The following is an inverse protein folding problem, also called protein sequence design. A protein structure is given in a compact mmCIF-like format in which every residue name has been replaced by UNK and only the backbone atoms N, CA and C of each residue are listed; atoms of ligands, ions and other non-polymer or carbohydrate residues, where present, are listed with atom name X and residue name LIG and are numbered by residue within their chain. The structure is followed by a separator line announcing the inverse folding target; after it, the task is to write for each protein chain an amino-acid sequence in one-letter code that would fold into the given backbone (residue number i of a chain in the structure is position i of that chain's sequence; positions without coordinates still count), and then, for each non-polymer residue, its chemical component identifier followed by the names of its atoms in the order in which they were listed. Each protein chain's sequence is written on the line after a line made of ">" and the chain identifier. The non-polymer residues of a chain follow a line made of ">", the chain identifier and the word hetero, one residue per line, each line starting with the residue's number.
data_IF_319117537518
#
_entry.id   IF_319117537518
#
_cell.length_a   1.000
_cell.length_b   1.000
_cell.length_c   1.000
_cell.angle_alpha   90.00
_cell.angle_beta   90.00
_cell.angle_gamma   90.00
#
_symmetry.space_group_name_H-M   'P 1'
#
loop_
_entity.id
_entity.type
_entity.pdbx_description
1 polymer ?
#
# COMPACT_ATOMS: atom_id res chain seq x y z
N UNK A 1 -23.73 -15.85 -18.77
CA UNK A 1 -23.12 -14.87 -18.04
C UNK A 1 -22.62 -13.73 -19.04
N UNK A 2 -23.60 -12.46 -18.80
CA UNK A 2 -23.80 -11.08 -19.69
C UNK A 2 -22.61 -10.61 -18.80
N UNK A 3 -21.09 -11.41 -19.22
CA UNK A 3 -20.00 -9.79 -18.23
C UNK A 3 -20.03 -8.57 -19.51
N UNK A 4 -20.05 -7.78 -18.52
CA UNK A 4 -19.52 -6.61 -19.34
C UNK A 4 -18.06 -6.55 -18.96
N UNK A 5 -17.09 -5.64 -19.87
CA UNK A 5 -15.96 -5.69 -20.09
C UNK A 5 -15.20 -4.65 -19.55
N UNK A 6 -14.32 -5.12 -18.52
CA UNK A 6 -13.55 -4.71 -17.37
C UNK A 6 -11.95 -4.94 -18.03
N UNK A 7 -11.66 -4.17 -19.12
CA UNK A 7 -10.40 -4.24 -19.61
C UNK A 7 -9.06 -3.85 -18.50
N UNK A 8 -8.78 -5.10 -18.17
CA UNK A 8 -7.18 -4.62 -16.92
C UNK A 8 -7.81 -4.05 -15.40
N UNK A 9 -8.93 -3.82 -15.45
CA UNK A 9 -9.28 -2.82 -14.16
C UNK A 9 -10.87 -3.21 -13.83
N UNK A 10 -10.93 -3.46 -13.05
CA UNK A 10 -12.77 -3.87 -12.19
C UNK A 10 -12.38 -3.43 -11.03
N UNK A 11 -14.20 -3.31 -10.26
CA UNK A 11 -14.68 -3.45 -9.04
C UNK A 11 -15.63 -3.92 -8.56
N UNK A 12 -15.13 -4.99 -7.58
CA UNK A 12 -16.15 -5.85 -6.85
C UNK A 12 -16.97 -4.72 -5.90
N UNK A 13 -18.49 -5.15 -5.76
CA UNK A 13 -19.54 -4.25 -4.86
C UNK A 13 -20.13 -5.10 -3.93
N UNK A 14 -19.68 -6.69 -3.72
CA UNK A 14 -20.08 -7.31 -2.82
C UNK A 14 -21.02 -8.58 -3.56
N UNK A 15 -21.60 -8.24 -5.11
CA UNK A 15 -22.45 -8.90 -5.76
C UNK A 15 -22.00 -9.54 -7.27
N UNK A 16 -21.51 -8.65 -7.80
CA UNK A 16 -20.91 -8.21 -8.99
C UNK A 16 -19.40 -7.66 -9.77
N UNK A 17 -18.78 -7.71 -10.34
CA UNK A 17 -17.64 -7.14 -11.27
C UNK A 17 -18.41 -6.00 -11.65
N UNK A 18 -18.32 -5.06 -11.76
CA UNK A 18 -17.92 -3.82 -12.01
C UNK A 18 -16.86 -3.08 -13.25
N UNK A 19 -17.40 -2.57 -14.33
CA UNK A 19 -16.00 -1.75 -15.28
C UNK A 19 -16.14 -0.77 -14.57
N UNK A 20 -14.53 -0.05 -14.37
CA UNK A 20 -14.40 1.63 -13.79
C UNK A 20 -14.36 1.97 -15.49
N UNK A 21 -14.81 2.83 -15.85
CA UNK A 21 -15.18 3.36 -16.80
C UNK A 21 -15.19 2.75 -18.03
N UNK A 22 -13.88 2.97 -18.98
CA UNK A 22 -13.64 2.23 -20.03
C UNK A 22 -12.65 1.28 -19.95
N UNK A 23 -11.94 0.95 -18.83
CA UNK A 23 -10.75 0.12 -18.53
C UNK A 23 -9.61 0.86 -18.59
N UNK A 24 -8.11 -0.05 -19.06
CA UNK A 24 -6.81 0.38 -19.61
C UNK A 24 -6.50 0.06 -20.72
N UNK A 25 -5.78 0.40 -21.05
CA UNK A 25 -5.12 -0.29 -22.61
C UNK A 25 -4.05 -0.89 -22.44
N UNK A 26 -3.70 -0.50 -21.39
CA UNK A 26 -2.29 -1.65 -20.73
C UNK A 26 -2.35 -2.11 -18.79
N UNK A 27 -0.92 -2.43 -18.66
CA UNK A 27 -1.16 -3.37 -18.06
C UNK A 27 -0.83 -2.00 -16.74
N UNK A 28 -1.50 -2.29 -15.87
CA UNK A 28 -1.86 -1.87 -14.51
C UNK A 28 -0.74 -2.72 -13.42
N UNK A 29 0.00 -1.79 -13.11
CA UNK A 29 0.78 -2.97 -12.16
C UNK A 29 1.20 -2.20 -10.76
N UNK A 30 0.43 -1.36 -10.49
CA UNK A 30 -0.13 -0.95 -9.21
C UNK A 30 -1.61 0.01 -9.00
N UNK A 31 -2.26 -0.25 -7.48
CA UNK A 31 -3.83 0.19 -7.44
C UNK A 31 -3.44 0.51 -5.77
N UNK A 32 -3.30 1.49 -5.52
CA UNK A 32 -3.47 1.95 -4.26
C UNK A 32 -4.99 3.23 -3.73
N UNK A 33 -5.31 3.00 -2.77
CA UNK A 33 -6.89 4.32 -2.44
C UNK A 33 -6.37 4.88 -1.10
N UNK A 34 -7.19 5.81 -1.21
CA UNK A 34 -6.99 6.65 0.08
C UNK A 34 -8.42 7.65 -0.07
N UNK A 35 -9.18 7.96 0.89
CA UNK A 35 -10.08 8.58 1.30
C UNK A 35 -9.92 10.47 1.28
N UNK A 36 -10.76 11.01 -0.18
CA UNK A 36 -10.32 12.30 0.12
C UNK A 36 -11.49 13.09 0.13
N UNK A 37 -12.02 13.93 0.97
CA UNK A 37 -13.47 14.55 1.26
C UNK A 37 -14.30 13.83 1.58
N UNK A 38 -14.17 12.43 2.44
CA UNK A 38 -15.31 11.21 2.43
C UNK A 38 -15.66 10.43 1.10
N UNK A 39 -15.01 10.53 0.24
CA UNK A 39 -14.95 9.60 -1.03
C UNK A 39 -13.78 8.81 -1.41
N UNK A 40 -14.09 7.58 -1.90
CA UNK A 40 -12.69 6.34 -1.83
C UNK A 40 -11.96 7.23 -3.16
N UNK A 41 -10.94 7.37 -3.55
CA UNK A 41 -10.39 7.91 -4.75
C UNK A 41 -9.30 6.70 -4.71
N UNK A 42 -9.29 6.14 -6.14
CA UNK A 42 -8.15 5.07 -6.10
C UNK A 42 -6.96 5.79 -7.12
N UNK A 43 -5.61 5.53 -7.06
CA UNK A 43 -4.74 5.70 -7.89
C UNK A 43 -4.39 4.71 -8.79
N UNK A 44 -4.01 4.38 -9.69
CA UNK A 44 -3.40 3.62 -10.49
C UNK A 44 -2.27 3.67 -11.38
N UNK A 45 -0.84 2.77 -11.12
CA UNK A 45 0.05 3.25 -12.26
C UNK A 45 0.57 1.47 -13.18
N UNK A 46 1.42 1.86 -14.26
CA UNK A 46 1.65 0.62 -14.78
C UNK A 46 1.92 1.41 -16.53
N UNK A 47 2.19 0.30 -17.41
CA UNK A 47 2.25 0.49 -18.85
C UNK A 47 1.43 1.12 -19.39
N UNK A 48 0.35 1.45 -19.31
CA UNK A 48 -0.90 2.37 -19.88
C UNK A 48 -0.49 3.30 -20.35
N UNK A 49 -1.22 4.20 -21.63
CA UNK A 49 -0.81 5.66 -21.59
C UNK A 49 -2.71 5.98 -21.95
N UNK A 50 -3.53 5.36 -21.30
CA UNK A 50 -4.91 5.45 -21.60
C UNK A 50 -6.25 4.92 -20.59
N UNK A 51 -6.63 6.22 -19.78
CA UNK A 51 -7.37 5.19 -18.73
C UNK A 51 -8.67 5.83 -18.69
N UNK A 52 -9.80 4.79 -19.13
CA UNK A 52 -11.46 5.41 -19.29
C UNK A 52 -11.41 6.07 -20.53
N UNK A 53 -10.93 5.76 -21.69
CA UNK A 53 -10.64 6.45 -23.20
C UNK A 53 -9.97 8.09 -22.48
N UNK A 54 -9.57 8.44 -21.64
CA UNK A 54 -8.10 9.46 -21.01
C UNK A 54 -7.15 9.69 -21.47
N UNK A 55 -6.36 10.31 -21.99
CA UNK A 55 -5.01 9.79 -22.17
C UNK A 55 -3.96 10.34 -21.19
N UNK A 56 -3.83 9.67 -20.10
CA UNK A 56 -3.04 9.34 -18.87
C UNK A 56 -1.92 8.48 -19.09
N UNK A 57 -0.60 9.15 -18.77
CA UNK A 57 0.73 8.26 -19.03
C UNK A 57 1.05 7.34 -17.60
N UNK A 58 1.12 6.67 -17.85
CA UNK A 58 1.50 5.57 -16.98
C UNK A 58 1.10 5.60 -15.57
N UNK A 59 -0.04 6.82 -14.99
CA UNK A 59 -0.53 6.93 -13.50
C UNK A 59 -1.91 7.73 -14.08
N UNK A 60 -3.35 7.24 -13.04
CA UNK A 60 -4.17 8.00 -13.27
C UNK A 60 -4.87 7.89 -12.13
N UNK A 61 -5.95 8.61 -11.82
CA UNK A 61 -6.47 8.68 -10.80
C UNK A 61 -8.09 8.61 -10.94
N UNK A 62 -8.88 7.92 -10.05
CA UNK A 62 -9.98 7.90 -10.48
C UNK A 62 -10.48 8.61 -8.89
N UNK A 63 -12.04 9.33 -9.49
CA UNK A 63 -12.35 10.07 -8.53
C UNK A 63 -13.69 9.36 -7.64
N UNK A 64 -14.19 8.25 -8.10
CA UNK A 64 -15.87 7.62 -8.20
C UNK A 64 -16.34 7.50 -9.32
N UNK A 65 -16.24 8.67 -10.57
CA UNK A 65 -16.72 8.44 -11.25
C UNK A 65 -16.46 8.55 -12.76
N UNK A 66 -15.10 9.10 -12.55
CA UNK A 66 -14.06 9.59 -13.82
C UNK A 66 -12.61 9.43 -13.65
N UNK A 67 -11.81 8.84 -15.01
CA UNK A 67 -10.19 8.63 -14.85
C UNK A 67 -9.76 9.99 -15.39
N UNK A 68 -8.65 10.84 -13.82
CA UNK A 68 -7.68 11.55 -14.31
C UNK A 68 -6.37 11.38 -14.74
N UNK A 69 -5.80 11.90 -15.83
CA UNK A 69 -4.14 11.79 -15.42
C UNK A 69 -4.12 12.77 -14.54
N UNK A 70 -2.41 12.15 -13.53
CA UNK A 70 -2.03 12.92 -12.63
C UNK A 70 -1.01 13.76 -13.59
N UNK A 71 -1.17 14.88 -13.56
CA UNK A 71 -0.53 16.09 -14.67
C UNK A 71 0.13 15.37 -15.85
N UNK A 72 1.51 15.54 -16.28
CA UNK A 72 1.93 14.99 -17.30
C UNK A 72 2.42 13.63 -17.54
N UNK A 73 2.14 12.60 -16.65
CA UNK A 73 2.33 11.21 -16.35
C UNK A 73 4.30 11.40 -15.95
N UNK A 74 4.43 10.16 -16.22
CA UNK A 74 5.80 9.58 -16.35
C UNK A 74 6.31 8.59 -17.61
N UNK A 75 7.33 8.82 -18.03
CA UNK A 75 8.17 8.43 -19.72
C UNK A 75 8.31 7.02 -19.93
N UNK A 76 7.86 6.29 -18.22
CA UNK A 76 8.53 4.54 -18.54
C UNK A 76 7.18 3.88 -17.67
N UNK A 77 7.26 2.75 -17.46
CA UNK A 77 6.40 2.17 -16.77
C UNK A 77 6.97 2.23 -15.26
N UNK A 78 5.44 2.04 -14.40
CA UNK A 78 5.76 2.71 -13.15
C UNK A 78 5.07 1.31 -12.33
N UNK A 79 5.99 0.73 -11.42
CA UNK A 79 5.67 -0.62 -10.72
C UNK A 79 5.22 -0.33 -9.66
N UNK A 80 5.51 0.74 -8.62
CA UNK A 80 4.68 0.89 -7.28
C UNK A 80 4.71 2.33 -6.94
N UNK A 81 2.99 2.56 -6.30
CA UNK A 81 2.88 3.50 -5.77
C UNK A 81 2.92 3.68 -4.35
N UNK A 82 3.38 4.38 -3.21
CA UNK A 82 3.06 4.62 -2.10
C UNK A 82 2.38 5.89 -1.48
N UNK A 83 1.88 6.24 -0.29
CA UNK A 83 1.57 7.64 0.35
C UNK A 83 2.41 7.53 1.45
N UNK A 84 3.47 9.00 1.53
CA UNK A 84 3.80 8.84 3.10
C UNK A 84 3.59 10.03 3.15
N UNK A 85 3.17 10.27 4.86
CA UNK A 85 3.00 11.36 5.38
C UNK A 85 4.34 11.70 6.39
N UNK A 86 4.59 12.74 5.71
CA UNK A 86 6.25 13.18 6.94
C UNK A 86 5.89 14.20 7.48
N UNK A 87 4.48 14.66 7.83
CA UNK A 87 4.05 15.93 8.92
C UNK A 87 3.36 16.89 8.48
N UNK A 88 3.16 17.24 6.57
CA UNK A 88 2.80 18.21 5.97
C UNK A 88 1.60 17.78 5.65
N UNK A 89 1.28 16.06 5.29
CA UNK A 89 -0.12 15.77 4.62
C UNK A 89 0.46 14.56 3.59
N UNK A 90 -0.32 13.50 3.22
CA UNK A 90 0.16 12.33 2.21
C UNK A 90 0.58 13.14 1.17
N UNK A 91 1.91 12.75 0.69
CA UNK A 91 2.84 12.91 -0.69
C UNK A 91 2.02 11.16 -1.32
N UNK A 92 2.28 11.77 -2.53
CA UNK A 92 2.57 10.32 -3.36
C UNK A 92 3.60 9.98 -3.93
N UNK A 93 4.06 8.83 -3.87
CA UNK A 93 5.36 8.73 -4.50
C UNK A 93 4.88 7.33 -5.38
N UNK A 94 5.80 7.33 -6.45
CA UNK A 94 5.99 6.58 -7.62
C UNK A 94 7.36 5.79 -8.19
N UNK A 95 7.49 4.73 -8.09
CA UNK A 95 9.11 3.93 -8.60
C UNK A 95 8.68 3.48 -9.96
N UNK A 96 9.53 3.13 -10.79
CA UNK A 96 9.98 1.94 -11.82
C UNK A 96 11.06 2.44 -12.73
N UNK A 97 10.80 2.43 -14.01
CA UNK A 97 11.59 2.31 -15.29
C UNK A 97 11.78 3.80 -15.59
N UNK A 98 11.00 4.60 -15.28
CA UNK A 98 10.96 6.01 -16.02
C UNK A 98 12.20 6.92 -15.32
N UNK A 99 12.32 7.58 -16.45
CA UNK A 99 13.80 8.23 -16.17
C UNK A 99 13.35 10.06 -15.84
N UNK A 100 12.39 10.39 -16.91
CA UNK A 100 11.44 11.60 -16.83
C UNK A 100 10.19 11.99 -16.44
N UNK A 101 9.53 12.91 -16.20
CA UNK A 101 7.88 13.46 -16.24
C UNK A 101 7.49 13.44 -17.31
N UNK A 102 6.29 13.08 -18.10
CA UNK A 102 6.03 13.28 -19.14
C UNK A 102 6.38 12.22 -20.10
N UNK A 103 7.44 12.76 -21.20
CA UNK A 103 8.06 12.17 -22.34
C UNK A 103 9.53 12.21 -21.98
N UNK A 104 10.71 11.91 -22.94
CA UNK A 104 12.00 11.88 -22.96
C UNK A 104 12.66 13.54 -22.45
N UNK A 105 11.47 14.59 -22.71
CA UNK A 105 12.09 15.94 -22.78
C UNK A 105 11.40 17.11 -21.72
N UNK A 106 11.15 15.82 -20.59
CA UNK A 106 10.42 16.48 -19.30
C UNK A 106 11.56 16.46 -18.61
N UNK A 107 11.37 17.00 -17.33
CA UNK A 107 12.37 17.30 -15.89
C UNK A 107 12.64 15.85 -15.66
N UNK A 108 14.19 15.57 -15.40
CA UNK A 108 14.84 14.21 -15.27
C UNK A 108 14.58 13.97 -13.69
N UNK A 109 13.85 12.88 -13.49
CA UNK A 109 13.40 12.21 -11.94
C UNK A 109 14.24 11.02 -11.40
N UNK A 110 14.59 10.24 -12.56
CA UNK A 110 15.72 9.17 -12.22
C UNK A 110 14.87 8.03 -11.21
N UNK A 111 13.75 7.14 -12.07
CA UNK A 111 13.30 5.83 -11.66
C UNK A 111 12.06 6.26 -10.01
N UNK A 112 12.16 7.24 -9.37
CA UNK A 112 11.72 7.31 -8.06
C UNK A 112 11.03 9.08 -8.41
N UNK A 113 10.09 9.32 -8.17
CA UNK A 113 9.12 10.84 -7.82
C UNK A 113 8.20 11.04 -7.09
N UNK A 114 8.05 12.34 -6.98
CA UNK A 114 7.14 12.31 -5.68
C UNK A 114 5.92 13.20 -6.43
N UNK A 115 4.58 13.15 -6.39
CA UNK A 115 3.25 14.00 -6.67
C UNK A 115 2.94 14.88 -5.43
N UNK A 116 2.83 16.18 -5.82
CA UNK A 116 2.67 17.01 -4.66
C UNK A 116 0.96 17.36 -5.13
N UNK A 117 0.25 16.83 -6.00
CA UNK A 117 -1.11 17.23 -5.99
C UNK A 117 -1.37 18.27 -7.76
N UNK A 118 -0.09 18.49 -8.29
CA UNK A 118 0.35 19.25 -9.48
C UNK A 118 1.21 18.86 -10.40
N UNK A 119 2.62 18.26 -9.51
CA UNK A 119 3.58 18.03 -10.22
C UNK A 119 4.48 16.72 -10.10
N UNK A 120 4.82 15.98 -10.49
CA UNK A 120 6.20 15.14 -10.10
C UNK A 120 7.35 15.69 -10.70
N UNK A 121 8.23 15.32 -8.90
CA UNK A 121 9.10 16.19 -8.71
C UNK A 121 10.00 14.65 -8.21
N UNK A 122 11.26 15.09 -8.37
CA UNK A 122 12.21 14.33 -8.23
C UNK A 122 12.73 14.31 -6.49
N UNK A 123 13.45 13.11 -5.79
CA UNK A 123 13.73 12.88 -5.05
C UNK A 123 15.52 13.20 -4.72
N UNK A 124 15.71 13.90 -4.43
CA UNK A 124 17.32 13.79 -5.18
C UNK A 124 17.34 13.95 -5.80
N UNK A 125 18.78 12.74 -6.44
CA UNK A 125 18.88 12.69 -8.07
C UNK A 125 18.59 11.50 -8.21
N UNK A 126 17.37 10.60 -7.33
CA UNK A 126 17.02 9.33 -7.66
C UNK A 126 17.92 8.15 -7.82
N UNK A 127 17.80 7.20 -8.74
CA UNK A 127 18.39 5.80 -8.95
C UNK A 127 19.53 6.50 -10.10
N UNK A 128 20.57 6.90 -9.47
CA UNK A 128 21.72 6.92 -10.17
C UNK A 128 22.21 6.53 -11.66
N UNK A 129 21.80 4.86 -10.79
CA UNK A 129 22.68 3.71 -11.36
C UNK A 129 21.89 3.40 -12.79
N UNK A 130 22.70 3.74 -14.36
CA UNK A 130 21.96 3.80 -15.73
C UNK A 130 21.26 2.61 -16.34
N UNK A 131 21.58 1.37 -15.69
CA UNK A 131 20.65 0.52 -15.69
C UNK A 131 20.40 -0.32 -14.49
N UNK A 132 19.95 0.70 -12.98
CA UNK A 132 19.18 0.27 -12.07
C UNK A 132 17.53 0.99 -12.60
N UNK A 133 16.64 0.21 -11.44
CA UNK A 133 15.23 0.28 -11.14
C UNK A 133 14.71 0.27 -10.10
N UNK A 134 13.70 0.71 -9.67
CA UNK A 134 12.83 -0.04 -8.48
C UNK A 134 11.55 -0.19 -9.00
N UNK A 135 11.56 -1.64 -7.92
CA UNK A 135 10.01 -2.60 -8.53
C UNK A 135 9.05 -2.36 -7.55
N UNK A 136 9.60 -2.06 -5.84
CA UNK A 136 8.53 -2.05 -4.91
C UNK A 136 8.97 -0.59 -4.06
N UNK A 137 7.90 -0.36 -3.59
CA UNK A 137 7.52 0.72 -2.74
C UNK A 137 6.96 0.21 -1.28
N UNK A 138 7.61 0.71 0.12
CA UNK A 138 6.38 0.06 1.37
C UNK A 138 6.74 0.71 2.02
N UNK A 139 5.64 1.56 3.00
CA UNK A 139 5.51 2.60 3.94
C UNK A 139 6.31 1.94 5.57
N UNK A 140 6.88 2.28 6.21
CA UNK A 140 7.54 1.82 7.38
C UNK A 140 7.90 2.45 8.35
N UNK A 141 7.34 2.41 9.33
CA UNK A 141 8.05 3.39 10.38
C UNK A 141 9.06 2.73 11.34
N UNK A 142 10.75 3.04 11.38
CA UNK A 142 11.72 2.19 12.06
C UNK A 142 11.85 2.59 13.75
N UNK A 143 10.95 3.38 14.02
CA UNK A 143 10.78 4.15 15.35
C UNK A 143 11.29 5.85 15.07
N UNK A 144 11.61 5.99 13.50
CA UNK A 144 12.08 7.41 13.41
C UNK A 144 10.71 8.26 12.74
N UNK A 145 9.55 7.69 12.98
CA UNK A 145 8.11 8.54 12.12
C UNK A 145 8.33 7.23 10.35
N UNK A 146 7.17 7.52 9.89
CA UNK A 146 6.64 7.02 8.81
C UNK A 146 8.34 7.12 7.61
N UNK A 147 8.81 6.47 6.90
CA UNK A 147 9.59 6.62 5.99
C UNK A 147 8.95 5.76 4.41
N UNK A 148 9.41 6.37 3.57
CA UNK A 148 9.25 5.45 2.19
C UNK A 148 10.78 4.44 1.83
N UNK A 149 10.36 3.31 2.02
CA UNK A 149 11.24 1.56 1.57
C UNK A 149 10.96 1.55 0.23
N UNK A 150 12.40 1.72 -0.69
CA UNK A 150 12.28 1.50 -2.11
C UNK A 150 13.01 0.35 -2.12
N UNK A 151 12.53 -0.58 -3.07
CA UNK A 151 13.30 -2.11 -2.94
C UNK A 151 13.15 -2.14 -4.96
N UNK A 152 14.45 -2.73 -5.73
CA UNK A 152 14.54 -3.53 -6.93
C UNK A 152 15.78 -3.31 -7.25
N UNK A 153 16.30 -3.41 -8.49
CA UNK A 153 17.45 -3.76 -9.07
C UNK A 153 18.40 -2.83 -9.20
N UNK A 154 19.09 -2.21 -8.39
CA UNK A 154 20.32 -1.19 -8.29
C UNK A 154 21.16 -0.72 -7.58
N UNK A 155 22.27 0.04 -7.51
CA UNK A 155 23.31 0.00 -7.48
C UNK A 155 23.69 1.32 -6.35
N UNK A 156 23.55 2.00 -7.00
CA UNK A 156 23.57 3.42 -6.46
C UNK A 156 22.12 4.36 -6.84
N UNK A 157 22.20 5.11 -5.40
CA UNK A 157 21.23 6.37 -5.06
C UNK A 157 21.86 7.35 -4.61
N UNK A 158 21.16 8.37 -5.26
CA UNK A 158 21.92 9.98 -5.09
C UNK A 158 23.24 9.64 -5.21
N UNK A 159 24.05 9.22 -6.03
CA UNK A 159 25.14 9.09 -5.79
C UNK A 159 25.87 8.28 -5.02
N UNK A 160 25.57 8.07 -4.30
CA UNK A 160 25.78 6.97 -3.17
C UNK A 160 25.56 5.55 -3.16
N UNK A 161 26.65 4.69 -2.87
CA UNK A 161 26.30 3.04 -3.29
C UNK A 161 25.44 2.26 -2.28
N UNK A 162 24.20 2.84 -2.38
CA UNK A 162 23.43 1.62 -2.03
C UNK A 162 22.64 1.15 -2.78
N UNK A 163 22.81 -0.44 -2.20
CA UNK A 163 22.63 -1.27 -3.16
C UNK A 163 20.56 -1.85 -3.22
N UNK A 164 20.09 -2.37 -4.10
CA UNK A 164 19.05 -2.85 -3.87
C UNK A 164 17.87 -2.32 -2.87
N UNK A 165 17.68 -1.54 -1.64
CA UNK A 165 17.08 -1.23 -0.61
C UNK A 165 17.22 -0.08 -0.25
N UNK A 166 16.66 1.17 -0.19
CA UNK A 166 17.25 2.47 0.13
C UNK A 166 16.17 2.98 0.75
N UNK A 167 16.15 3.96 1.99
CA UNK A 167 14.82 4.18 2.67
C UNK A 167 15.51 5.92 2.24
N UNK A 168 13.82 6.57 1.77
CA UNK A 168 13.60 8.36 1.77
C UNK A 168 13.19 8.50 3.58
N UNK A 169 13.76 9.46 4.32
CA UNK A 169 13.34 9.95 4.89
C UNK A 169 12.40 11.20 5.26
N UNK A 170 12.05 11.59 3.65
CA UNK A 170 11.26 12.68 3.77
C UNK A 170 11.97 13.89 2.70
N UNK A 171 13.48 13.82 3.24
CA UNK A 171 14.68 14.85 2.48
C UNK A 171 16.16 13.91 1.96
N UNK A 172 16.56 12.99 2.50
CA UNK A 172 17.61 12.25 1.67
C UNK A 172 17.74 10.64 1.80
N UNK A 173 18.21 10.43 1.42
CA UNK A 173 18.50 9.04 0.70
C UNK A 173 19.30 7.88 1.67
N UNK A 174 18.98 7.15 2.52
CA UNK A 174 19.74 5.88 3.09
C UNK A 174 19.92 4.91 2.92
N UNK A 175 20.71 3.78 3.60
CA UNK A 175 20.91 2.42 3.54
C UNK A 175 19.77 2.02 4.85
N UNK A 176 19.74 0.82 5.02
CA UNK A 176 18.65 0.29 5.54
C UNK A 176 19.32 -0.91 6.55
N UNK A 177 19.41 -0.27 7.49
CA UNK A 177 20.32 -1.53 8.19
C UNK A 177 22.03 -0.70 8.25
N UNK A 178 22.54 -1.82 9.35
CA UNK A 178 24.34 -1.28 9.41
C UNK A 178 25.14 -1.59 8.55
N UNK A 179 24.52 -2.73 7.63
CA UNK A 179 25.06 -3.29 6.31
C UNK A 179 24.60 -3.52 5.24
N UNK A 180 23.28 -2.70 4.99
CA UNK A 180 22.42 -2.72 4.09
C UNK A 180 21.47 -3.83 4.03
N UNK A 181 20.77 -4.03 2.86
CA UNK A 181 19.77 -4.86 2.32
C UNK A 181 20.46 -6.30 2.66
N UNK A 182 20.52 -7.81 3.55
CA UNK A 182 21.32 -8.76 3.12
C UNK A 182 20.82 -9.59 2.21
N UNK A 183 19.45 -8.76 1.10
CA UNK A 183 18.79 -9.32 -0.03
C UNK A 183 19.62 -8.18 -0.86
N UNK A 184 20.51 -8.83 -1.98
CA UNK A 184 21.05 -8.18 -2.99
C UNK A 184 20.31 -7.11 -4.19
N UNK A 185 18.76 -7.75 -4.62
CA UNK A 185 18.05 -6.90 -5.24
C UNK A 185 17.00 -7.43 -4.90
N UNK A 186 16.32 -6.77 -4.27
CA UNK A 186 14.87 -6.63 -3.44
C UNK A 186 13.85 -7.25 -4.94
N UNK A 187 13.04 -8.13 -4.82
CA UNK A 187 11.94 -7.88 -6.35
C UNK A 187 10.95 -7.25 -5.69
N UNK A 188 10.28 -7.67 -3.73
CA UNK A 188 9.16 -6.32 -3.57
C UNK A 188 10.03 -6.73 -2.19
N UNK A 189 9.25 -5.22 -1.48
CA UNK A 189 9.48 -4.59 -0.47
C UNK A 189 8.19 -4.34 0.29
N UNK A 190 7.62 -4.83 1.67
CA UNK A 190 5.99 -4.59 1.59
C UNK A 190 6.50 -4.45 3.63
N UNK A 191 4.96 -3.57 4.24
CA UNK A 191 4.99 -3.65 5.27
C UNK A 191 3.80 -4.52 6.11
N UNK A 192 4.05 -5.17 7.23
CA UNK A 192 2.96 -6.24 7.49
C UNK A 192 2.86 -5.91 9.29
N UNK A 193 2.00 -5.86 9.47
CA UNK A 193 1.88 -6.49 11.23
C UNK A 193 2.40 -7.86 11.86
N UNK A 194 2.97 -7.71 12.71
CA UNK A 194 3.41 -9.20 13.27
C UNK A 194 2.69 -9.03 14.89
N UNK A 195 2.71 -10.23 15.60
CA UNK A 195 2.46 -10.09 17.06
C UNK A 195 3.56 -8.80 17.75
N UNK A 196 4.61 -8.94 17.29
CA UNK A 196 5.67 -7.77 17.61
C UNK A 196 5.76 -6.21 17.20
N UNK A 197 4.49 -6.09 16.86
CA UNK A 197 4.21 -4.82 15.92
C UNK A 197 4.63 -5.23 14.53
N UNK A 198 4.13 -3.71 14.18
CA UNK A 198 4.89 -3.74 12.27
C UNK A 198 6.09 -4.14 11.96
N UNK A 199 6.19 -4.77 10.97
CA UNK A 199 7.82 -5.38 10.13
C UNK A 199 7.90 -4.84 8.82
N UNK A 200 9.01 -4.39 7.84
CA UNK A 200 9.29 -4.58 7.02
C UNK A 200 9.98 -6.24 6.32
N UNK A 201 8.85 -6.60 5.68
CA UNK A 201 9.23 -7.72 4.54
C UNK A 201 10.43 -7.48 3.40
N UNK A 202 11.34 -7.78 3.18
CA UNK A 202 11.97 -7.61 1.85
C UNK A 202 12.25 -9.47 1.22
N UNK A 203 12.16 -9.23 -0.22
CA UNK A 203 12.01 -10.45 -0.74
C UNK A 203 12.75 -10.43 -1.99
N UNK A 204 13.68 -11.35 -1.81
CA UNK A 204 14.69 -11.52 -3.25
C UNK A 204 15.38 -12.38 -3.51
N UNK A 205 15.76 -12.93 -4.60
CA UNK A 205 16.88 -14.21 -4.81
C UNK A 205 16.07 -15.40 -4.08
N UNK A 206 15.06 -15.60 -3.53
CA UNK A 206 14.42 -16.74 -3.03
C UNK A 206 14.43 -16.88 -1.33
N UNK A 207 14.99 -15.92 -1.04
CA UNK A 207 14.56 -15.48 0.52
C UNK A 207 14.16 -14.08 0.88
N UNK A 208 13.18 -14.47 2.22
CA UNK A 208 12.48 -13.25 2.45
C UNK A 208 13.07 -12.59 3.74
N UNK A 209 13.46 -11.90 4.26
CA UNK A 209 13.79 -10.99 5.38
C UNK A 209 13.22 -10.08 6.01
N UNK A 210 13.25 -10.19 7.13
CA UNK A 210 12.45 -9.37 7.79
C UNK A 210 13.00 -8.20 8.62
N UNK A 211 13.03 -6.97 8.57
CA UNK A 211 13.51 -5.61 9.50
C UNK A 211 12.38 -5.34 10.33
N UNK A 212 12.70 -5.10 11.41
CA UNK A 212 12.10 -4.96 13.01
C UNK A 212 12.95 -3.02 13.35
N UNK A 213 13.45 -2.69 11.97
CA UNK A 213 14.12 -0.87 12.63
C UNK A 213 15.21 -0.98 13.30
N UNK A 214 15.99 -2.46 13.84
CA UNK A 214 17.00 -2.65 14.39
C UNK A 214 17.83 -3.46 13.92
N UNK A 215 17.66 -4.96 13.50
CA UNK A 215 18.04 -5.54 13.06
C UNK A 215 17.40 -6.58 12.21
N UNK A 216 18.18 -7.25 10.98
CA UNK A 216 17.46 -8.12 9.99
C UNK A 216 17.31 -9.71 10.71
N UNK A 217 16.28 -10.29 10.48
CA UNK A 217 16.18 -11.86 10.92
C UNK A 217 16.09 -12.37 9.41
N UNK A 218 16.26 -13.27 9.44
CA UNK A 218 15.68 -14.41 8.35
C UNK A 218 14.86 -14.83 8.55
N UNK A 219 13.32 -14.80 7.63
CA UNK A 219 11.69 -15.20 7.49
C UNK A 219 11.75 -16.62 6.81
N UNK A 220 12.10 -17.28 7.29
CA UNK A 220 11.96 -18.58 6.83
C UNK A 220 10.12 -18.80 7.23
N UNK A 221 9.24 -19.05 6.05
CA UNK A 221 7.98 -19.49 6.09
C UNK A 221 8.81 -21.28 5.77
N UNK A 222 8.11 -22.15 6.79
CA UNK A 222 7.91 -23.47 6.64
C UNK A 222 7.28 -24.17 5.35
N UNK A 223 8.26 -23.44 4.13
CA UNK A 223 7.67 -24.39 2.85
C UNK A 223 8.96 -24.47 2.31
N UNK A 224 9.34 -25.93 1.41
CA UNK A 224 10.14 -26.29 1.04
C UNK A 224 9.68 -26.18 -0.56
N UNK A 225 10.77 -25.12 -1.36
CA UNK A 225 10.56 -25.02 -2.91
C UNK A 225 9.71 -24.09 -3.61
N UNK A 226 8.70 -23.27 -3.30
CA UNK A 226 7.85 -22.23 -3.50
C UNK A 226 8.80 -20.76 -3.71
N UNK A 227 8.54 -20.13 -4.56
CA UNK A 227 9.24 -18.44 -4.68
C UNK A 227 7.94 -17.77 -4.21
N UNK A 228 8.59 -17.08 -3.51
CA UNK A 228 7.14 -16.02 -2.32
C UNK A 228 7.09 -14.47 -3.45
N UNK A 229 6.69 -14.24 -4.21
CA UNK A 229 6.30 -13.38 -4.99
C UNK A 229 5.46 -11.96 -4.33
N UNK A 230 4.38 -12.09 -3.27
CA UNK A 230 3.30 -10.88 -2.23
C UNK A 230 3.14 -11.88 -1.26
N UNK A 231 3.02 -10.83 -0.06
CA UNK A 231 2.29 -10.76 1.00
C UNK A 231 0.82 -10.37 0.76
N UNK A 232 -0.47 -11.65 1.67
CA UNK A 232 -1.26 -10.96 1.51
C UNK A 232 -1.40 -11.41 3.30
N UNK A 233 -2.32 -10.36 4.24
CA UNK A 233 -2.72 -10.06 5.13
C UNK A 233 -4.38 -10.60 5.63
N UNK A 234 -4.68 -11.93 5.72
CA UNK A 234 -5.76 -12.27 5.15
C UNK A 234 -6.96 -11.93 6.98
N UNK A 235 -6.52 -10.98 7.07
CA UNK A 235 -7.03 -10.76 9.13
C UNK A 235 -6.85 -12.14 9.94
N UNK A 236 -6.05 -13.18 9.90
CA UNK A 236 -5.47 -13.50 10.57
C UNK A 236 -3.89 -13.66 11.14
N UNK A 237 -3.14 -12.39 10.56
CA UNK A 237 -1.74 -12.76 10.32
C UNK A 237 -1.18 -12.82 9.07
N UNK A 238 0.07 -12.78 8.85
CA UNK A 238 0.18 -13.12 7.39
C UNK A 238 0.62 -14.42 7.17
N UNK A 239 -0.85 -14.89 6.62
CA UNK A 239 -1.06 -15.74 5.93
C UNK A 239 -0.42 -15.77 4.19
N UNK A 240 0.88 -16.69 3.99
CA UNK A 240 1.22 -16.62 2.65
C UNK A 240 0.64 -17.45 2.03
N UNK A 241 0.12 -16.47 0.34
CA UNK A 241 -0.14 -17.01 -0.53
C UNK A 241 0.75 -16.65 -1.90
N UNK A 242 1.02 -17.73 -2.50
CA UNK A 242 2.09 -17.75 -3.38
C UNK A 242 1.08 -18.30 -4.58
N UNK A 243 1.35 -16.39 -5.67
CA UNK A 243 1.10 -16.28 -7.01
C UNK A 243 2.46 -16.43 -7.70
N UNK A 244 2.28 -16.84 -8.36
CA UNK A 244 3.02 -16.95 -9.94
C UNK A 244 4.32 -17.66 -10.40
N UNK A 245 3.84 -18.89 -11.35
CA UNK A 245 5.44 -19.09 -12.47
C UNK A 245 5.84 -17.82 -13.68
N UNK A 246 6.69 -18.64 -14.48
CA UNK A 246 7.51 -16.93 -14.65
C UNK A 246 6.59 -16.31 -16.25
N UNK A 247 5.77 -16.19 -15.92
CA UNK A 247 4.71 -15.46 -17.09
C UNK A 247 3.86 -14.77 -16.44
N UNK A 248 3.33 -15.18 -14.70
CA UNK A 248 1.99 -14.73 -14.73
C UNK A 248 1.62 -13.48 -14.12
N UNK A 249 0.89 -12.83 -15.12
CA UNK A 249 0.64 -11.65 -14.67
C UNK A 249 0.23 -11.02 -13.03
N UNK A 250 0.59 -9.70 -13.05
CA UNK A 250 0.13 -8.69 -11.84
C UNK A 250 -0.86 -8.45 -11.64
N UNK A 251 -2.08 -10.02 -11.03
CA UNK A 251 -3.51 -9.41 -10.47
C UNK A 251 -3.04 -8.97 -9.26
N UNK A 252 -2.75 -7.94 -9.05
CA UNK A 252 -2.99 -6.96 -7.37
C UNK A 252 -4.26 -7.28 -7.25
N UNK A 253 -4.45 -8.14 -6.27
CA UNK A 253 -6.04 -7.93 -5.28
C UNK A 253 -5.99 -7.10 -4.50
N UNK A 254 -6.26 -5.79 -4.48
CA UNK A 254 -6.72 -4.93 -3.50
C UNK A 254 -7.80 -4.92 -2.64
N UNK A 255 -8.04 -5.73 -1.81
CA UNK A 255 -9.80 -5.65 -1.06
C UNK A 255 -9.94 -4.66 -1.11
N UNK A 256 -10.71 -3.65 -0.97
CA UNK A 256 -11.13 -1.94 -0.61
C UNK A 256 -12.65 -2.64 0.39
N UNK A 257 -11.90 -2.39 1.47
CA UNK A 257 -13.00 -2.62 2.33
C UNK A 257 -13.86 -1.46 2.11
N UNK A 258 -15.12 -1.34 1.81
CA UNK A 258 -15.94 0.22 2.22
C UNK A 258 -16.62 0.22 3.58
N UNK A 259 -16.27 1.76 4.24
CA UNK A 259 -16.93 2.38 5.09
C UNK A 259 -18.56 1.86 4.61
N UNK A 260 -19.08 0.48 5.07
CA UNK A 260 -20.51 0.39 5.25
C UNK A 260 -21.10 -0.07 6.44
N UNK A 261 -21.91 0.77 7.49
CA UNK A 261 -23.03 0.94 8.37
C UNK A 261 -23.41 -0.79 9.27
N UNK A 262 -22.76 0.25 10.57
CA UNK A 262 -23.84 -0.68 11.37
C UNK A 262 -24.18 -1.24 11.63
N UNK A 263 -23.65 -2.95 11.66
CA UNK A 263 -23.75 -4.11 12.03
C UNK A 263 -23.07 -4.41 13.46
N UNK A 264 -21.33 -3.93 12.99
CA UNK A 264 -20.15 -4.66 13.73
C UNK A 264 -19.94 -3.42 15.32
N UNK A 265 -20.58 -2.95 15.88
CA UNK A 265 -20.59 -2.11 16.94
C UNK A 265 -21.37 -2.80 17.74
N UNK A 266 -22.60 -3.21 17.34
CA UNK A 266 -23.44 -3.84 18.84
C UNK A 266 -22.48 -5.45 19.49
N UNK A 267 -22.06 -5.89 18.41
CA UNK A 267 -20.88 -6.64 18.46
C UNK A 267 -19.30 -6.62 19.00
N UNK A 268 -18.62 -5.63 18.85
CA UNK A 268 -17.34 -5.25 19.32
C UNK A 268 -16.48 -5.03 18.24
N UNK A 269 -16.78 -5.34 16.24
CA UNK A 269 -16.42 -4.95 15.86
C UNK A 269 -16.33 -3.85 15.08
N UNK A 270 -15.01 -2.88 15.11
CA UNK A 270 -15.44 -1.61 15.32
C UNK A 270 -14.83 -1.05 13.87
N UNK A 271 -13.71 -2.03 13.64
CA UNK A 271 -12.64 -2.17 12.29
C UNK A 271 -14.07 -2.38 11.17
N UNK A 272 -14.62 -3.15 11.50
CA UNK A 272 -15.79 -4.06 10.20
C UNK A 272 -14.89 -5.20 9.30
N UNK A 273 -13.51 -5.50 10.29
CA UNK A 273 -13.07 -6.99 9.54
C UNK A 273 -13.97 -8.45 10.14
N UNK A 274 -14.80 -8.58 10.76
CA UNK A 274 -15.61 -9.20 11.35
C UNK A 274 -15.47 -10.22 12.25
N UNK A 275 -14.78 -9.68 12.78
CA UNK A 275 -13.89 -10.21 14.07
C UNK A 275 -13.16 -9.67 15.02
N UNK A 276 -13.57 -10.06 16.65
CA UNK A 276 -13.72 -9.01 17.37
C UNK A 276 -11.45 -9.44 17.78
N UNK A 277 -10.89 -8.41 17.76
CA UNK A 277 -9.53 -8.41 18.27
C UNK A 277 -9.22 -7.23 18.65
N UNK A 278 -7.70 -7.41 19.38
CA UNK A 278 -6.59 -6.19 19.36
C UNK A 278 -6.91 -5.33 18.62
N UNK A 279 -7.26 -5.10 17.62
CA UNK A 279 -7.70 -4.05 17.04
C UNK A 279 -8.65 -3.21 17.51
N UNK A 280 -10.10 -4.28 17.23
CA UNK A 280 -11.46 -3.45 18.27
C UNK A 280 -10.57 -3.09 19.38
N UNK A 281 -10.21 -2.91 20.22
CA UNK A 281 -9.82 -2.77 21.55
C UNK A 281 -9.25 -1.55 21.57
N UNK A 282 -8.43 -1.22 20.56
CA UNK A 282 -7.78 -0.05 20.00
C UNK A 282 -8.37 1.24 19.87
N UNK A 283 -9.60 0.34 19.43
CA UNK A 283 -10.31 1.70 18.84
C UNK A 283 -11.17 2.06 19.97
N UNK A 284 -11.77 0.93 20.79
CA UNK A 284 -12.18 1.73 21.85
C UNK A 284 -12.07 2.12 23.29
N UNK A 285 -10.59 1.75 23.11
CA UNK A 285 -9.79 2.45 24.45
C UNK A 285 -9.31 4.25 23.93
N UNK A 286 -8.85 4.14 22.57
CA UNK A 286 -8.89 5.03 21.84
C UNK A 286 -9.76 6.34 22.05
N UNK A 287 -11.12 5.57 22.26
CA UNK A 287 -12.12 6.22 22.73
C UNK A 287 -12.89 6.58 24.03
N UNK A 288 -12.27 5.62 25.17
CA UNK A 288 -12.95 5.50 26.32
C UNK A 288 -13.20 6.70 27.01
N UNK A 289 -12.98 8.02 26.32
CA UNK A 289 -13.85 9.30 26.94
C UNK A 289 -14.89 10.02 25.99
N UNK A 290 -15.70 9.86 25.39
CA UNK A 290 -16.38 9.59 24.56
C UNK A 290 -17.38 10.04 24.57
N UNK A 291 -18.40 11.26 24.48
CA UNK A 291 -20.12 11.26 24.75
C UNK A 291 -20.52 11.61 23.91
N UNK A 292 -21.07 11.33 23.20
CA UNK A 292 -22.41 12.65 22.35
C UNK A 292 -23.70 11.60 21.80
N UNK A 293 -24.36 12.06 20.84
CA UNK A 293 -25.29 11.39 20.53
C UNK A 293 -25.36 9.59 20.48
N UNK A 294 -26.52 8.69 20.39
CA UNK A 294 -26.00 7.57 20.29
C UNK A 294 -25.72 7.50 18.77
N UNK A 295 -24.43 6.67 18.17
CA UNK A 295 -24.04 6.59 17.41
C UNK A 295 -22.93 7.69 16.81
N UNK A 296 -22.42 8.41 17.60
CA UNK A 296 -21.36 9.56 17.05
C UNK A 296 -19.93 9.08 18.04
N UNK A 297 -19.97 7.98 18.31
CA UNK A 297 -19.01 7.60 19.55
C UNK A 297 -18.22 6.05 18.71
N UNK A 298 -17.13 6.23 18.27
CA UNK A 298 -16.44 4.79 17.84
C UNK A 298 -15.88 3.85 19.06
N UNK A 299 -16.53 3.11 19.11
CA UNK A 299 -16.65 2.40 20.28
C UNK A 299 -17.67 2.04 21.02
N UNK A 300 -18.39 2.91 21.20
CA UNK A 300 -20.10 2.64 21.83
C UNK A 300 -20.58 1.08 21.22
N UNK A 301 -20.80 0.47 21.96
CA UNK A 301 -21.02 -1.20 21.41
C UNK A 301 -23.20 -1.16 22.10
N UNK A 302 -23.26 -1.02 23.30
CA UNK A 302 -24.79 -0.33 23.54
C UNK A 302 -25.50 0.38 23.21
N UNK A 303 -24.85 1.32 22.33
CA UNK A 303 -25.32 2.70 21.93
C UNK A 303 -26.25 3.70 22.80
N UNK A 304 -25.34 4.06 23.91
CA UNK A 304 -26.07 4.38 25.15
C UNK A 304 -25.51 6.08 24.80
N UNK A 305 -24.40 6.36 23.97
CA UNK A 305 -24.36 7.65 23.74
C UNK A 305 -22.63 8.19 24.73
N UNK A 306 -22.18 6.86 24.98
CA UNK A 306 -20.76 6.75 25.67
C UNK A 306 -20.04 5.30 25.66
N UNK A 307 -18.76 5.98 25.74
CA UNK A 307 -18.21 4.57 25.58
C UNK A 307 -16.88 4.58 26.92
N UNK A 308 -17.81 3.85 27.17
CA UNK A 308 -16.76 3.17 28.80
C UNK A 308 -16.86 1.75 29.34
N UNK A 309 -16.73 1.38 30.64
CA UNK A 309 -16.83 0.15 31.04
C UNK A 309 -17.70 -0.68 30.57
N UNK A 310 -19.07 -0.73 29.95
CA UNK A 310 -20.16 -1.56 29.68
C UNK A 310 -19.49 -1.69 27.99
N UNK A 311 -18.64 -1.06 27.79
CA UNK A 311 -18.71 -1.35 25.91
C UNK A 311 -16.99 -2.09 25.93
N UNK A 312 -16.25 -1.81 26.91
CA UNK A 312 -15.26 -3.11 27.28
C UNK A 312 -15.78 -3.95 27.64
N UNK A 313 -16.60 -4.19 28.22
CA UNK A 313 -17.16 -5.51 28.56
C UNK A 313 -17.62 -6.27 27.75
N UNK A 314 -18.51 -5.58 26.92
CA UNK A 314 -19.04 -5.83 25.65
C UNK A 314 -18.01 -6.47 24.60
N UNK A 315 -17.23 -6.11 24.83
CA UNK A 315 -15.70 -5.97 23.33
C UNK A 315 -15.15 -7.37 24.03
N UNK A 316 -14.78 -7.32 25.20
CA UNK A 316 -14.26 -8.52 25.61
C UNK A 316 -15.10 -10.08 25.89
N UNK A 317 -16.14 -9.62 25.99
CA UNK A 317 -16.91 -11.03 26.01
C UNK A 317 -17.11 -11.55 24.80
N UNK A 318 -16.65 -11.39 23.90
CA UNK A 318 -16.46 -11.79 22.24
C UNK A 318 -15.05 -11.69 21.52
N UNK A 319 -14.13 -11.54 22.42
CA UNK A 319 -12.97 -11.66 21.63
C UNK A 319 -12.59 -12.61 21.03
N UNK A 320 -12.31 -12.45 20.10
CA UNK A 320 -11.73 -13.81 19.40
C UNK A 320 -12.69 -14.38 18.54
N UNK A 321 -14.44 -13.49 18.86
CA UNK A 321 -14.96 -14.30 17.67
C UNK A 321 -15.75 -13.46 16.65
N UNK A 322 -16.35 -14.29 15.66
CA UNK A 322 -16.80 -13.73 14.24
C UNK A 322 -18.36 -12.98 14.99
N UNK A 323 -18.31 -11.58 14.65
CA UNK A 323 -19.47 -10.90 14.00
C UNK A 323 -20.62 -11.10 13.03
N UNK A 324 -21.44 -11.54 13.27
CA UNK A 324 -22.89 -12.29 12.02
C UNK A 324 -23.51 -11.20 11.52
#
# INVERSE_FOLDING_TARGET
>A
MSGVAAPRIARWDGQSWHPLGSGMNADVRSIISRVENGQTVIYVAGTFTSAGGVPARRVARWNGQSWSALGTGLSGGVESLAFVDHGAGPILYACGFFTHTGGIGGQLVNRVARWDGEIWSPLGQGITDSNGYATSLAVFDDGNGPALYMGGFFSEVDGKPIQGLAKWDGSQWSQVGPSGSPVPWPVNVQTHNTPTGPALFVLGGGVVVRWNGVTWTRYEPTLPSARVTEFYDSGDGPQLHVGGGEAAFHTKIARFTAAGNSGGAACGDFDGDGVVTQADLGILLANYTCTGAPGDCPGDTDNDGDVDQSDLGTLLANFGKECG
#
